data_IF_560897112738
#
_entry.id   IF_560897112738
#
_cell.length_a   1.000
_cell.length_b   1.000
_cell.length_c   1.000
_cell.angle_alpha   90.00
_cell.angle_beta   90.00
_cell.angle_gamma   90.00
#
_symmetry.space_group_name_H-M   'P 1'
#
loop_
_entity.id
_entity.type
_entity.pdbx_description
1 polymer ?
#
# COMPACT_ATOMS: atom_id res chain seq x y z
N UNK A 1 -15.59 -37.77 34.01
CA UNK A 1 -14.93 -37.79 35.40
C UNK A 1 -14.44 -36.63 35.69
N UNK A 2 -14.73 -35.64 36.40
CA UNK A 2 -14.19 -34.33 36.37
C UNK A 2 -12.62 -34.07 37.65
N UNK A 3 -12.24 -33.77 37.29
CA UNK A 3 -10.66 -33.69 38.32
C UNK A 3 -10.54 -32.25 38.57
N UNK A 4 -11.32 -32.08 39.88
CA UNK A 4 -10.70 -30.97 40.39
C UNK A 4 -8.86 -31.41 41.23
N UNK A 5 -7.84 -30.31 40.57
CA UNK A 5 -6.68 -30.26 41.56
C UNK A 5 -7.02 -28.93 42.19
N UNK A 6 -7.64 -29.40 43.64
CA UNK A 6 -6.65 -28.01 44.55
C UNK A 6 -5.39 -27.81 44.83
N UNK A 7 -4.99 -26.43 45.24
CA UNK A 7 -4.16 -25.79 45.23
C UNK A 7 -3.85 -25.83 47.11
N UNK A 8 -2.77 -26.74 47.34
CA UNK A 8 -2.01 -26.63 48.10
C UNK A 8 -0.94 -26.51 48.51
N UNK A 9 -0.11 -25.09 49.53
CA UNK A 9 1.16 -25.03 49.74
C UNK A 9 2.14 -26.52 49.57
N UNK A 10 3.75 -25.28 49.75
CA UNK A 10 5.18 -26.23 49.85
C UNK A 10 4.76 -26.58 50.90
N UNK A 11 4.90 -27.57 51.20
CA UNK A 11 5.65 -28.40 52.20
C UNK A 11 6.52 -29.40 52.19
N UNK A 12 7.62 -29.14 52.95
CA UNK A 12 8.90 -30.51 53.18
C UNK A 12 8.51 -31.91 52.75
N UNK A 13 8.88 -32.69 51.25
CA UNK A 13 9.14 -33.59 51.37
C UNK A 13 10.46 -34.55 51.91
N UNK A 14 10.68 -35.24 52.84
CA UNK A 14 11.44 -36.28 53.67
C UNK A 14 11.29 -37.08 52.46
N UNK A 15 12.37 -37.42 52.33
CA UNK A 15 12.75 -38.94 51.26
C UNK A 15 13.11 -39.76 51.44
N UNK A 16 12.38 -41.23 51.41
CA UNK A 16 13.15 -42.36 51.96
C UNK A 16 13.63 -42.87 50.54
N UNK A 17 14.10 -43.47 50.90
CA UNK A 17 15.58 -43.97 49.71
C UNK A 17 14.38 -45.15 48.25
N UNK A 18 14.18 -44.80 47.22
CA UNK A 18 14.27 -45.67 46.16
C UNK A 18 13.10 -45.30 44.82
N UNK A 19 13.02 -43.90 44.62
CA UNK A 19 12.64 -43.62 43.29
C UNK A 19 13.47 -42.09 43.11
N UNK A 20 14.00 -42.20 41.99
CA UNK A 20 14.93 -41.28 42.08
C UNK A 20 14.15 -41.20 40.25
N UNK A 21 13.61 -41.37 39.83
CA UNK A 21 12.84 -41.32 38.30
C UNK A 21 10.97 -40.31 37.70
N UNK A 22 11.06 -39.77 39.29
CA UNK A 22 9.74 -38.99 38.70
C UNK A 22 9.87 -37.24 38.96
N UNK A 23 10.65 -37.16 39.06
CA UNK A 23 11.07 -35.64 39.33
C UNK A 23 11.09 -34.80 38.59
N UNK A 24 12.25 -35.32 37.30
CA UNK A 24 12.46 -34.83 36.08
C UNK A 24 11.73 -34.83 34.98
N UNK A 25 10.42 -35.73 35.08
CA UNK A 25 9.42 -35.69 34.29
C UNK A 25 8.62 -34.08 34.09
N UNK A 26 8.96 -33.97 35.39
CA UNK A 26 7.20 -32.68 35.95
C UNK A 26 8.47 -31.55 35.33
N UNK A 27 9.52 -31.28 35.77
CA UNK A 27 10.64 -30.39 35.72
C UNK A 27 10.89 -30.10 33.97
N UNK A 28 10.61 -30.86 33.52
CA UNK A 28 10.79 -31.14 31.94
C UNK A 28 9.20 -30.23 31.03
N UNK A 29 8.24 -31.11 31.80
CA UNK A 29 6.83 -31.16 31.66
C UNK A 29 6.70 -28.85 31.31
N UNK A 30 7.35 -28.31 32.88
CA UNK A 30 7.15 -27.50 33.19
C UNK A 30 7.77 -26.04 31.99
N UNK A 31 9.62 -26.53 31.93
CA UNK A 31 9.82 -26.21 30.64
C UNK A 31 9.33 -26.34 29.58
N UNK A 32 9.06 -26.94 29.15
CA UNK A 32 8.17 -27.30 28.05
C UNK A 32 7.13 -26.64 27.59
N UNK A 33 6.27 -26.39 28.75
CA UNK A 33 5.04 -25.15 28.74
C UNK A 33 5.25 -23.86 29.13
N UNK A 34 6.76 -23.47 29.42
CA UNK A 34 6.96 -22.01 29.64
C UNK A 34 7.59 -21.70 28.05
N UNK A 35 7.57 -22.60 27.06
CA UNK A 35 8.03 -22.45 25.48
C UNK A 35 6.51 -22.12 25.07
N UNK A 36 5.42 -22.28 25.41
CA UNK A 36 4.40 -21.72 24.88
C UNK A 36 4.79 -20.41 23.79
N UNK A 37 4.96 -20.19 23.05
CA UNK A 37 5.08 -19.24 21.47
C UNK A 37 4.26 -17.96 22.37
N UNK A 38 4.81 -17.26 23.34
CA UNK A 38 4.39 -15.89 23.40
C UNK A 38 4.01 -15.08 22.77
N UNK A 39 2.68 -15.01 21.95
CA UNK A 39 2.47 -13.68 20.91
C UNK A 39 3.14 -12.75 21.41
N UNK A 40 3.68 -12.23 20.29
CA UNK A 40 4.32 -10.70 20.36
C UNK A 40 3.17 -9.63 20.18
N UNK A 41 3.41 -9.23 21.80
CA UNK A 41 2.45 -7.85 21.81
C UNK A 41 2.89 -6.63 21.14
N UNK A 42 2.08 -5.78 20.45
CA UNK A 42 2.51 -4.41 19.59
C UNK A 42 1.58 -3.66 20.29
N UNK A 43 1.91 -2.61 20.97
CA UNK A 43 1.09 -1.60 21.12
C UNK A 43 0.06 -0.54 20.34
N UNK A 44 -1.02 -0.36 20.10
CA UNK A 44 -1.22 0.72 19.39
C UNK A 44 -0.86 2.31 19.00
N UNK A 45 -0.35 2.73 20.66
CA UNK A 45 1.01 3.66 20.48
C UNK A 45 1.61 3.66 19.38
N UNK A 46 2.40 2.47 19.31
CA UNK A 46 3.49 2.07 18.16
C UNK A 46 3.04 1.87 16.83
N UNK A 47 1.77 1.70 16.75
CA UNK A 47 0.82 1.66 15.18
C UNK A 47 0.70 3.15 15.14
N UNK A 48 0.12 4.06 15.74
CA UNK A 48 -0.09 5.31 15.61
C UNK A 48 0.92 6.11 15.24
N UNK A 49 2.20 6.46 15.81
CA UNK A 49 3.43 7.02 15.69
C UNK A 49 3.99 6.34 14.68
N UNK A 50 3.95 5.03 13.72
CA UNK A 50 4.54 4.76 12.68
C UNK A 50 3.77 5.44 11.41
N UNK A 51 2.06 5.43 11.80
CA UNK A 51 1.23 5.88 11.01
C UNK A 51 1.35 7.37 10.93
N UNK A 52 1.07 8.29 11.48
CA UNK A 52 1.70 9.49 11.47
C UNK A 52 2.97 9.85 10.79
N UNK A 53 4.00 8.73 11.11
CA UNK A 53 5.23 9.65 10.50
C UNK A 53 5.57 9.29 8.93
N UNK A 54 4.60 8.19 8.81
CA UNK A 54 4.39 7.95 7.42
C UNK A 54 4.14 8.66 6.23
N UNK A 55 2.74 9.02 7.20
CA UNK A 55 1.32 10.02 6.14
C UNK A 55 2.91 11.36 5.79
N UNK A 56 3.30 11.48 6.99
CA UNK A 56 4.17 12.97 6.91
C UNK A 56 5.73 12.68 5.92
N UNK A 57 6.50 11.78 5.89
CA UNK A 57 7.18 11.80 4.97
C UNK A 57 7.13 10.92 3.47
N UNK A 58 5.41 10.08 3.80
CA UNK A 58 4.88 9.84 2.16
C UNK A 58 4.79 11.42 1.51
N UNK A 59 4.51 12.75 2.25
CA UNK A 59 4.00 13.68 1.81
C UNK A 59 4.95 14.20 1.22
N UNK A 60 6.14 14.15 2.38
CA UNK A 60 7.59 15.40 1.49
C UNK A 60 8.35 14.46 0.58
N UNK A 61 8.37 13.44 1.07
CA UNK A 61 9.83 12.80 0.00
C UNK A 61 9.24 12.13 -0.60
N UNK A 62 9.42 11.19 -2.28
CA UNK A 62 9.01 10.55 -2.80
C UNK A 62 9.81 9.25 -2.74
N UNK A 63 9.54 8.07 -3.02
CA UNK A 63 10.56 6.57 -2.84
C UNK A 63 11.74 6.90 -4.42
N UNK A 64 12.67 6.44 -4.27
CA UNK A 64 14.08 6.72 -5.19
C UNK A 64 13.65 5.94 -6.85
N UNK A 65 12.64 4.67 -6.35
CA UNK A 65 12.05 4.38 -7.78
C UNK A 65 11.54 5.69 -8.16
N UNK A 66 10.95 6.27 -7.94
CA UNK A 66 10.01 6.99 -8.65
C UNK A 66 10.61 8.59 -8.48
N UNK A 67 11.67 8.79 -8.41
CA UNK A 67 12.22 9.72 -8.51
C UNK A 67 13.34 9.70 -9.96
N UNK A 68 14.07 8.51 -9.40
CA UNK A 68 14.67 7.92 -10.68
C UNK A 68 14.12 7.86 -11.91
N UNK A 69 12.77 7.36 -11.87
CA UNK A 69 12.03 7.20 -13.28
C UNK A 69 11.77 8.42 -13.77
N UNK A 70 11.73 9.62 -13.04
CA UNK A 70 11.50 10.67 -13.53
C UNK A 70 12.80 11.29 -13.73
N UNK A 71 13.35 11.31 -13.24
CA UNK A 71 15.27 11.90 -13.97
C UNK A 71 15.49 11.14 -15.19
N UNK A 72 15.45 10.16 -15.24
CA UNK A 72 15.39 8.64 -16.62
C UNK A 72 14.47 9.36 -17.56
N UNK A 73 13.30 9.59 -17.48
CA UNK A 73 12.51 10.73 -18.42
C UNK A 73 13.08 11.45 -18.94
N UNK A 74 13.35 12.66 -18.20
CA UNK A 74 13.92 13.59 -18.18
C UNK A 74 15.18 13.78 -19.66
N UNK A 75 15.70 12.80 -19.36
CA UNK A 75 17.07 12.16 -20.11
C UNK A 75 16.60 11.60 -21.63
N UNK A 76 15.62 11.09 -21.57
CA UNK A 76 14.93 10.58 -23.26
C UNK A 76 13.96 11.01 -23.69
N UNK A 77 13.31 12.35 -23.15
CA UNK A 77 11.54 13.48 -23.44
C UNK A 77 12.60 13.77 -24.81
N UNK A 78 11.48 14.46 -25.87
CA UNK A 78 12.58 14.75 -26.66
C UNK A 78 11.37 16.32 -27.01
N UNK A 79 10.47 16.99 -26.48
CA UNK A 79 9.36 17.75 -26.55
C UNK A 79 10.29 18.32 -25.72
N UNK A 80 10.80 19.63 -25.99
CA UNK A 80 11.63 20.99 -25.33
C UNK A 80 10.41 21.10 -24.05
N UNK A 81 9.14 21.50 -24.27
CA UNK A 81 8.31 21.66 -23.09
C UNK A 81 8.02 20.44 -21.90
N UNK A 82 8.43 19.59 -22.81
CA UNK A 82 8.03 18.34 -22.00
C UNK A 82 9.57 18.03 -21.12
N UNK A 83 10.44 18.57 -21.61
CA UNK A 83 11.67 18.46 -20.76
C UNK A 83 11.98 19.41 -19.99
N UNK A 84 11.18 20.44 -19.96
CA UNK A 84 10.76 22.13 -19.01
C UNK A 84 10.32 21.18 -17.83
N UNK A 85 8.92 20.73 -18.29
CA UNK A 85 8.38 19.94 -16.80
C UNK A 85 8.68 19.09 -16.68
N UNK A 86 9.16 17.93 -16.81
CA UNK A 86 10.23 17.48 -16.27
C UNK A 86 11.10 17.88 -14.92
N UNK A 87 12.18 18.98 -15.18
CA UNK A 87 12.91 19.67 -14.45
C UNK A 87 12.31 20.84 -13.51
N UNK A 88 10.83 20.96 -13.92
CA UNK A 88 9.91 21.50 -12.84
C UNK A 88 10.01 20.32 -11.66
N UNK A 89 9.52 18.98 -12.28
CA UNK A 89 9.18 17.87 -11.54
C UNK A 89 10.40 17.70 -10.48
N UNK A 90 11.36 17.82 -11.07
CA UNK A 90 12.85 17.53 -10.36
C UNK A 90 12.85 18.77 -8.88
N UNK A 91 13.13 19.90 -9.53
CA UNK A 91 13.17 21.16 -8.67
C UNK A 91 11.92 20.95 -7.58
N UNK A 92 10.66 20.66 -7.69
CA UNK A 92 9.34 20.59 -6.71
C UNK A 92 9.96 19.22 -6.05
N UNK A 93 10.62 17.98 -6.32
CA UNK A 93 10.99 17.12 -5.26
C UNK A 93 11.78 17.75 -4.24
N UNK A 94 12.98 18.41 -4.66
CA UNK A 94 14.53 19.24 -4.40
C UNK A 94 13.57 20.22 -3.33
N UNK A 95 12.77 20.85 -3.48
CA UNK A 95 12.11 21.78 -2.80
C UNK A 95 11.46 21.10 -1.43
N UNK A 96 10.64 20.37 -1.99
CA UNK A 96 9.48 19.88 -0.60
C UNK A 96 10.95 19.16 0.05
N UNK A 97 11.33 18.03 -0.47
CA UNK A 97 12.51 17.42 0.53
C UNK A 97 13.12 18.85 1.55
N UNK A 98 13.96 19.22 0.87
CA UNK A 98 14.83 19.91 1.50
C UNK A 98 14.16 21.16 2.95
N UNK A 99 12.81 21.24 2.29
CA UNK A 99 12.07 22.74 3.04
C UNK A 99 11.30 22.13 3.71
N UNK A 100 10.89 20.71 4.03
CA UNK A 100 9.77 19.78 4.88
C UNK A 100 8.36 20.62 4.28
N UNK A 101 8.39 20.21 3.40
CA UNK A 101 6.92 21.14 2.64
C UNK A 101 5.95 19.55 1.82
N UNK A 102 4.96 19.91 1.84
CA UNK A 102 4.00 18.51 1.09
C UNK A 102 4.57 19.17 -0.69
N UNK A 103 5.15 17.99 -0.86
CA UNK A 103 5.19 18.04 -2.79
C UNK A 103 4.30 18.43 -3.22
N UNK A 104 2.67 18.43 -3.18
CA UNK A 104 1.52 18.71 -3.68
C UNK A 104 0.30 19.26 -2.73
N UNK A 105 -0.57 20.02 -3.05
CA UNK A 105 -1.56 20.88 -2.62
C UNK A 105 -2.64 19.80 -2.56
N UNK A 106 -2.80 18.61 -3.26
CA UNK A 106 -3.33 17.63 -2.67
C UNK A 106 -2.49 16.24 -1.92
N UNK A 107 -2.33 16.39 -0.93
CA UNK A 107 -1.79 15.62 0.06
C UNK A 107 -2.76 14.36 -0.11
N UNK A 108 -3.68 14.05 -0.51
CA UNK A 108 -4.54 12.83 -0.89
C UNK A 108 -5.45 12.38 0.31
N UNK A 109 -5.93 11.69 0.46
CA UNK A 109 -7.05 10.77 1.26
C UNK A 109 -5.59 9.18 1.29
N UNK A 110 -5.42 9.00 2.98
CA UNK A 110 -4.84 7.86 3.31
C UNK A 110 -5.28 6.23 2.83
N UNK A 111 -4.54 5.84 2.17
CA UNK A 111 -5.23 4.47 1.96
C UNK A 111 -3.84 3.72 2.64
N UNK A 112 -4.42 3.02 3.68
CA UNK A 112 -3.16 2.10 4.57
C UNK A 112 -3.58 0.35 3.96
N UNK A 113 -2.45 -0.35 4.03
CA UNK A 113 -2.67 -2.05 4.41
C UNK A 113 -1.72 -2.53 5.31
N UNK A 114 -1.98 -3.65 6.15
CA UNK A 114 -1.89 -3.40 7.07
C UNK A 114 -1.94 -5.07 6.86
N UNK A 115 -0.58 -5.86 7.04
CA UNK A 115 -0.20 -7.30 7.01
C UNK A 115 0.12 -7.80 8.38
N UNK A 116 -1.33 -8.17 9.21
CA UNK A 116 -0.73 -8.75 10.49
C UNK A 116 -0.01 -10.02 10.98
N UNK A 117 0.54 -10.15 11.40
CA UNK A 117 0.92 -11.56 11.54
C UNK A 117 0.14 -12.59 12.93
N UNK A 118 -0.43 -13.61 12.21
CA UNK A 118 -1.16 -14.25 12.99
C UNK A 118 -0.76 -14.43 14.51
N UNK A 119 0.45 -14.48 15.26
CA UNK A 119 1.41 -14.49 16.32
C UNK A 119 1.36 -13.43 16.44
N UNK A 120 0.75 -12.20 16.23
CA UNK A 120 0.59 -10.18 17.06
C UNK A 120 -0.57 -10.30 17.75
N UNK A 121 -0.69 -9.97 19.37
CA UNK A 121 -1.43 -9.24 19.82
C UNK A 121 -1.28 -8.26 19.72
N UNK A 122 -2.45 -6.85 19.73
CA UNK A 122 -2.41 -6.20 19.20
C UNK A 122 -2.94 -5.49 20.87
N UNK A 123 -2.08 -4.53 21.83
CA UNK A 123 -2.95 -4.03 23.07
C UNK A 123 -3.00 -2.72 22.71
N UNK A 124 -4.59 -2.00 23.47
CA UNK A 124 -4.27 -0.61 23.39
C UNK A 124 -6.02 -0.70 23.01
N UNK A 125 -6.24 0.49 22.02
CA UNK A 125 -7.36 0.74 21.41
C UNK A 125 -7.84 0.13 20.26
N UNK A 126 -8.94 -0.19 19.69
CA UNK A 126 -9.31 -0.64 18.54
C UNK A 126 -8.67 0.09 17.42
N UNK A 127 -7.86 -1.38 16.25
CA UNK A 127 -6.72 -0.84 15.29
C UNK A 127 -7.02 0.25 14.42
N UNK A 128 -8.45 -0.28 14.20
CA UNK A 128 -9.10 1.16 13.10
C UNK A 128 -8.65 2.48 13.68
N UNK A 129 -9.38 2.43 15.14
CA UNK A 129 -9.09 3.77 15.93
C UNK A 129 -7.40 4.16 15.87
N UNK A 130 -6.50 3.27 16.24
CA UNK A 130 -5.32 3.62 16.22
C UNK A 130 -4.98 4.06 14.46
N UNK A 131 -5.45 3.10 13.60
CA UNK A 131 -4.84 3.98 12.34
C UNK A 131 -5.69 5.35 12.37
N UNK A 132 -6.94 5.64 12.22
CA UNK A 132 -7.14 6.92 12.13
C UNK A 132 -6.85 8.21 13.23
N UNK A 133 -6.45 7.39 14.54
CA UNK A 133 -5.55 8.51 15.22
C UNK A 133 -3.83 9.03 14.65
N UNK A 134 -3.45 8.11 14.16
CA UNK A 134 -2.33 8.17 13.25
C UNK A 134 -2.34 9.18 11.78
N UNK A 135 -3.34 8.83 11.36
CA UNK A 135 -3.80 9.76 10.60
C UNK A 135 -4.05 10.87 10.70
N UNK A 136 -4.97 11.42 11.80
CA UNK A 136 -5.33 12.85 11.95
C UNK A 136 -3.84 13.40 12.75
N UNK A 137 -3.12 12.47 13.21
CA UNK A 137 -1.98 13.17 14.05
C UNK A 137 -0.85 13.69 13.15
N UNK A 138 -0.94 12.66 12.10
CA UNK A 138 -0.17 12.75 10.60
C UNK A 138 -0.25 14.36 9.83
N UNK A 139 -1.56 14.13 9.74
CA UNK A 139 -2.38 15.10 8.50
C UNK A 139 -2.46 16.77 9.50
N UNK A 140 -2.41 16.62 10.92
CA UNK A 140 -1.90 17.79 11.59
C UNK A 140 -0.84 18.02 11.75
N UNK A 141 0.09 17.56 12.04
CA UNK A 141 1.10 17.81 12.26
C UNK A 141 2.16 17.92 11.36
N UNK A 142 1.91 17.74 10.59
CA UNK A 142 2.25 17.34 8.95
C UNK A 142 2.32 18.49 8.30
N UNK A 143 0.91 19.52 8.51
CA UNK A 143 0.02 20.46 7.78
C UNK A 143 -0.10 20.03 6.68
N UNK A 144 -0.60 18.69 6.28
CA UNK A 144 -0.93 17.97 5.03
C UNK A 144 -2.51 18.62 4.93
N UNK A 145 -2.99 18.90 3.62
CA UNK A 145 -4.14 19.30 3.53
C UNK A 145 -5.52 18.61 4.35
N UNK A 146 -6.55 18.90 4.57
CA UNK A 146 -7.74 17.96 5.32
C UNK A 146 -9.00 17.78 4.20
N UNK A 147 -8.94 16.60 3.53
CA UNK A 147 -9.26 16.58 1.98
C UNK A 147 -10.85 15.76 2.15
N UNK A 148 -10.91 14.93 3.34
CA UNK A 148 -11.93 13.87 3.41
C UNK A 148 -13.13 14.64 3.84
N UNK A 149 -14.36 14.37 3.13
CA UNK A 149 -15.56 15.07 3.49
C UNK A 149 -16.80 13.43 3.94
N UNK A 150 -17.42 14.17 5.17
CA UNK A 150 -18.14 12.82 6.07
C UNK A 150 -19.23 11.95 5.25
N UNK A 151 -19.62 12.74 3.54
CA UNK A 151 -21.11 11.98 3.17
C UNK A 151 -20.52 12.84 2.01
N UNK A 152 -20.84 12.13 0.11
CA UNK A 152 -20.30 12.06 -0.77
C UNK A 152 -20.70 13.50 -1.40
N UNK A 153 -22.37 13.46 -0.93
CA UNK A 153 -23.56 14.27 -1.79
C UNK A 153 -23.40 15.48 -0.98
N UNK A 154 -23.51 15.75 0.30
CA UNK A 154 -23.64 16.75 1.31
C UNK A 154 -22.18 17.32 1.91
N UNK A 155 -21.57 16.32 0.92
CA UNK A 155 -19.66 17.32 1.51
C UNK A 155 -19.60 17.92 2.66
N UNK A 156 -19.74 17.86 3.95
CA UNK A 156 -19.49 18.35 5.31
C UNK A 156 -17.66 18.07 5.45
N UNK A 157 -17.22 18.47 5.22
CA UNK A 157 -14.86 18.15 5.62
C UNK A 157 -15.16 17.57 7.32
N UNK A 158 -14.53 16.68 7.13
CA UNK A 158 -13.81 15.73 8.27
C UNK A 158 -13.50 16.80 9.50
N UNK A 159 -12.44 17.62 8.73
CA UNK A 159 -11.08 18.51 9.48
C UNK A 159 -10.10 17.84 9.75
N UNK A 160 -9.98 16.56 10.14
CA UNK A 160 -8.84 15.81 10.60
C UNK A 160 -8.13 14.49 9.66
N UNK A 161 -8.89 14.88 8.68
CA UNK A 161 -8.82 13.70 7.04
C UNK A 161 -9.21 12.58 7.60
N UNK A 162 -9.97 12.21 8.55
CA UNK A 162 -10.54 10.80 8.45
C UNK A 162 -11.86 10.24 8.25
N UNK A 163 -12.31 9.08 8.04
CA UNK A 163 -11.42 7.86 8.19
C UNK A 163 -10.35 7.90 6.88
N UNK A 164 -9.59 6.76 6.96
CA UNK A 164 -8.34 6.36 5.70
C UNK A 164 -9.70 5.60 5.48
N UNK A 165 -8.76 4.60 4.08
CA UNK A 165 -9.18 3.64 3.70
C UNK A 165 -8.47 2.31 4.21
N UNK A 166 -8.79 1.66 4.79
CA UNK A 166 -7.98 0.43 5.58
C UNK A 166 -8.28 -0.35 4.87
N UNK A 167 -7.23 -1.69 4.66
CA UNK A 167 -7.02 -3.16 4.20
C UNK A 167 -6.43 -4.47 4.83
N UNK A 168 -6.95 -5.16 5.25
CA UNK A 168 -6.37 -6.13 6.42
C UNK A 168 -6.21 -7.71 5.42
N UNK A 169 -4.80 -7.55 5.88
CA UNK A 169 -4.78 -8.93 5.69
C UNK A 169 -4.10 -9.94 7.01
N UNK A 170 -4.37 -11.25 7.19
CA UNK A 170 -3.92 -12.21 8.14
C UNK A 170 -2.52 -12.77 7.65
N UNK A 171 -1.61 -12.82 7.58
CA UNK A 171 -0.49 -13.52 7.10
C UNK A 171 0.27 -14.47 8.32
N UNK A 172 1.27 -15.30 8.07
CA UNK A 172 1.81 -15.75 9.07
C UNK A 172 2.96 -14.87 9.77
N UNK A 173 3.54 -15.49 11.26
CA UNK A 173 4.18 -14.58 11.38
C UNK A 173 3.89 -13.82 13.31
N UNK A 174 4.90 -13.24 13.25
CA UNK A 174 4.65 -11.82 14.56
C UNK A 174 4.97 -11.04 14.55
N UNK A 175 4.50 -10.11 12.74
CA UNK A 175 5.45 -8.36 12.64
C UNK A 175 4.38 -8.26 12.20
N UNK A 176 3.82 -6.85 12.08
CA UNK A 176 2.99 -5.84 11.25
C UNK A 176 3.59 -5.38 10.47
N UNK A 177 3.31 -5.70 9.28
CA UNK A 177 3.55 -4.99 7.84
C UNK A 177 2.81 -3.81 7.38
N UNK A 178 3.04 -2.20 7.68
CA UNK A 178 1.98 -1.42 7.26
C UNK A 178 2.83 -0.40 6.10
N UNK A 179 1.87 -0.67 5.22
CA UNK A 179 2.06 0.42 3.99
C UNK A 179 0.86 1.49 4.01
N UNK A 180 2.04 2.65 4.26
CA UNK A 180 0.83 4.05 4.22
C UNK A 180 0.60 4.80 2.47
N UNK A 181 -0.11 5.00 2.06
CA UNK A 181 -0.22 5.34 0.66
C UNK A 181 -1.53 6.71 0.48
N UNK A 182 -0.84 7.97 0.77
CA UNK A 182 -1.79 9.07 0.50
C UNK A 182 -2.01 9.08 -1.11
N UNK A 183 -3.69 9.20 -1.28
CA UNK A 183 -3.90 8.71 -2.92
C UNK A 183 -4.56 10.08 -3.36
N UNK A 184 -3.71 11.10 -4.07
CA UNK A 184 -4.36 12.03 -4.66
C UNK A 184 -6.05 11.87 -5.63
N UNK A 185 -6.77 12.80 -5.90
CA UNK A 185 -8.04 12.41 -6.01
C UNK A 185 -8.17 12.95 -7.63
N UNK A 186 -7.17 13.81 -8.04
CA UNK A 186 -7.11 14.08 -9.51
C UNK A 186 -7.23 12.93 -10.53
N UNK A 187 -5.97 11.89 -10.60
CA UNK A 187 -5.64 10.76 -10.89
C UNK A 187 -6.76 9.91 -10.31
N UNK A 188 -7.08 9.47 -9.13
CA UNK A 188 -8.10 8.77 -8.55
C UNK A 188 -9.23 8.76 -9.43
N UNK A 189 -9.57 9.87 -10.00
CA UNK A 189 -11.03 10.32 -10.67
C UNK A 189 -10.87 9.40 -12.00
N UNK A 190 -9.89 9.33 -12.29
CA UNK A 190 -9.30 8.80 -13.80
C UNK A 190 -9.43 7.37 -14.15
N UNK A 191 -9.77 6.14 -12.64
CA UNK A 191 -9.26 4.89 -13.04
C UNK A 191 -10.67 4.66 -13.00
N UNK A 192 -10.98 3.17 -13.32
CA UNK A 192 -11.78 2.22 -14.18
C UNK A 192 -11.37 1.36 -13.59
N UNK A 193 -12.91 0.31 -13.79
CA UNK A 193 -12.87 -1.15 -13.81
C UNK A 193 -13.67 -2.03 -15.06
N UNK A 194 -13.47 -2.50 -15.47
CA UNK A 194 -13.73 -3.16 -16.89
C UNK A 194 -14.08 -4.52 -16.13
N UNK A 195 -15.22 -5.01 -16.66
CA UNK A 195 -15.50 -6.97 -16.35
C UNK A 195 -15.56 -7.49 -17.76
N UNK A 196 -14.12 -7.58 -17.90
CA UNK A 196 -13.76 -8.13 -19.06
C UNK A 196 -14.31 -9.97 -19.73
N UNK A 197 -14.53 -10.56 -20.58
CA UNK A 197 -14.61 -11.76 -20.62
C UNK A 197 -13.67 -12.41 -21.29
N UNK A 198 -13.45 -13.75 -20.25
CA UNK A 198 -12.11 -14.57 -20.84
C UNK A 198 -11.89 -14.76 -22.15
N UNK A 199 -12.55 -14.71 -23.23
CA UNK A 199 -12.11 -14.61 -24.87
C UNK A 199 -11.89 -13.27 -25.24
N UNK A 200 -11.71 -11.87 -24.43
CA UNK A 200 -10.66 -11.01 -24.78
C UNK A 200 -9.58 -11.27 -24.66
N UNK A 201 -9.21 -11.71 -23.61
CA UNK A 201 -8.18 -11.98 -23.73
C UNK A 201 -6.94 -11.29 -23.21
N UNK A 202 -5.69 -11.45 -23.63
CA UNK A 202 -4.70 -10.20 -23.25
C UNK A 202 -4.84 -8.55 -24.29
N UNK A 203 -5.37 -8.36 -25.22
CA UNK A 203 -5.88 -7.87 -26.19
C UNK A 203 -7.03 -6.71 -25.78
N UNK A 204 -8.12 -7.75 -24.71
CA UNK A 204 -9.07 -6.78 -23.91
C UNK A 204 -8.55 -6.30 -22.71
N UNK A 205 -7.34 -6.69 -22.26
CA UNK A 205 -7.01 -5.65 -21.14
C UNK A 205 -5.81 -5.01 -21.53
N UNK A 206 -5.32 -4.75 -22.87
CA UNK A 206 -4.09 -4.28 -23.41
C UNK A 206 -5.17 -2.74 -23.67
N UNK A 207 -6.25 -3.03 -24.09
CA UNK A 207 -7.19 -2.10 -24.47
C UNK A 207 -7.81 -1.38 -23.52
N UNK A 208 -8.50 -1.91 -22.80
CA UNK A 208 -8.59 -1.73 -21.15
C UNK A 208 -8.23 -0.43 -20.71
N UNK A 209 -6.75 -0.78 -20.65
CA UNK A 209 -5.51 0.11 -20.09
C UNK A 209 -5.27 1.37 -20.82
N UNK A 210 -5.12 1.01 -22.11
CA UNK A 210 -4.93 1.84 -22.83
C UNK A 210 -6.03 3.19 -23.21
N UNK A 211 -7.30 2.63 -23.61
CA UNK A 211 -8.83 3.58 -23.10
C UNK A 211 -8.30 3.95 -21.75
N UNK A 212 -8.29 3.92 -20.97
CA UNK A 212 -8.44 4.35 -19.53
C UNK A 212 -7.32 5.09 -19.65
N UNK A 213 -6.02 5.24 -19.83
CA UNK A 213 -5.05 6.29 -19.75
C UNK A 213 -5.52 7.50 -20.89
N UNK A 214 -5.69 7.11 -22.62
CA UNK A 214 -6.69 8.12 -23.49
C UNK A 214 -7.96 9.00 -22.74
N UNK A 215 -8.47 8.29 -21.82
CA UNK A 215 -9.62 8.83 -21.38
C UNK A 215 -9.12 9.80 -20.23
N UNK A 216 -8.27 9.62 -19.37
CA UNK A 216 -7.75 10.28 -18.49
C UNK A 216 -7.22 11.83 -18.77
N UNK A 217 -6.23 11.54 -20.17
CA UNK A 217 -5.74 12.84 -20.43
C UNK A 217 -4.95 13.56 -19.48
N UNK A 218 -4.47 14.52 -19.75
CA UNK A 218 -4.15 15.63 -18.82
C UNK A 218 -4.72 15.11 -17.43
N UNK A 219 -6.11 15.39 -17.25
CA UNK A 219 -6.63 14.95 -16.03
C UNK A 219 -5.87 14.33 -14.78
N UNK A 220 -5.30 12.96 -15.06
CA UNK A 220 -3.95 12.06 -14.08
C UNK A 220 -2.80 12.83 -13.49
N UNK A 221 -2.85 14.55 -14.40
CA UNK A 221 -1.64 14.78 -14.07
C UNK A 221 0.00 14.07 -14.24
N UNK A 222 -0.15 13.80 -15.88
CA UNK A 222 1.22 13.16 -16.45
C UNK A 222 2.76 13.41 -16.11
N UNK A 223 3.97 12.63 -16.13
CA UNK A 223 3.52 11.49 -16.33
C UNK A 223 2.64 10.46 -15.19
N UNK A 224 2.54 9.19 -15.48
CA UNK A 224 1.20 8.71 -14.33
C UNK A 224 2.12 7.41 -14.14
N UNK A 225 2.08 6.67 -12.83
CA UNK A 225 2.12 5.58 -12.47
C UNK A 225 0.87 4.91 -12.35
N UNK A 226 0.27 3.26 -13.07
CA UNK A 226 -0.62 3.27 -13.62
C UNK A 226 -0.47 1.70 -12.47
N UNK A 227 -1.71 1.22 -12.16
CA UNK A 227 -1.68 0.29 -11.19
C UNK A 227 -2.39 -0.63 -12.01
N UNK A 228 -2.52 -2.41 -12.07
CA UNK A 228 -3.59 -3.02 -12.76
C UNK A 228 -3.71 -4.04 -12.13
N UNK A 229 -5.18 -4.41 -11.59
CA UNK A 229 -5.60 -5.54 -11.10
C UNK A 229 -6.20 -6.49 -11.93
N UNK A 230 -5.80 -7.75 -11.51
CA UNK A 230 -6.71 -8.67 -13.02
C UNK A 230 -6.68 -9.72 -11.92
N UNK A 231 -8.36 -10.13 -12.59
CA UNK A 231 -8.53 -11.59 -11.77
C UNK A 231 -9.03 -11.34 -10.46
N UNK A 232 -9.82 -12.33 -9.54
CA UNK A 232 -10.53 -12.35 -8.57
C UNK A 232 -12.29 -11.55 -8.40
N UNK A 233 -12.75 -10.92 -7.67
CA UNK A 233 -14.26 -10.14 -7.93
C UNK A 233 -13.80 -8.90 -8.40
N UNK A 234 -15.34 -8.14 -8.39
CA UNK A 234 -15.44 -6.67 -8.81
C UNK A 234 -14.13 -5.73 -7.81
N UNK A 235 -14.52 -6.07 -6.22
CA UNK A 235 -13.65 -5.53 -5.39
C UNK A 235 -12.22 -5.83 -5.20
N UNK A 236 -12.24 -7.29 -5.69
CA UNK A 236 -10.71 -7.82 -5.31
C UNK A 236 -10.03 -6.63 -6.51
N UNK A 237 -10.11 -7.11 -7.60
CA UNK A 237 -9.25 -6.34 -8.98
C UNK A 237 -8.90 -4.51 -8.46
N UNK A 238 -9.92 -4.38 -7.83
CA UNK A 238 -9.89 -2.72 -7.71
C UNK A 238 -8.66 -2.35 -6.46
N UNK A 239 -8.89 -3.67 -5.35
CA UNK A 239 -8.03 -3.32 -4.28
C UNK A 239 -6.30 -3.74 -4.93
N UNK A 240 -5.87 -5.17 -5.72
CA UNK A 240 -4.83 -5.39 -6.40
C UNK A 240 -4.67 -3.97 -7.13
N UNK A 241 -5.12 -3.17 -7.86
CA UNK A 241 -4.60 -2.30 -8.82
C UNK A 241 -4.68 -1.36 -8.23
N UNK A 242 -4.80 -0.90 -6.73
CA UNK A 242 -4.53 0.34 -5.91
C UNK A 242 -3.00 -0.66 -5.33
N UNK A 243 -3.02 -1.50 -4.52
CA UNK A 243 -1.82 -2.41 -4.07
C UNK A 243 -0.78 -2.46 -5.01
N UNK A 244 -1.25 -2.51 -6.22
CA UNK A 244 0.20 -2.39 -7.65
C UNK A 244 0.78 -1.00 -7.50
N UNK A 245 0.47 0.10 -7.31
CA UNK A 245 0.83 1.29 -7.16
C UNK A 245 1.83 1.47 -6.17
N UNK A 246 1.73 0.57 -4.93
CA UNK A 246 2.55 0.71 -4.09
C UNK A 246 4.43 -0.40 -4.20
N UNK A 247 3.96 -0.87 -5.46
CA UNK A 247 5.55 -1.88 -5.80
C UNK A 247 6.66 -0.96 -6.36
N UNK A 248 7.65 -1.04 -6.25
CA UNK A 248 8.94 -0.41 -6.29
C UNK A 248 8.89 -0.70 -7.72
N UNK A 249 8.73 0.75 -8.66
CA UNK A 249 9.01 0.78 -10.21
C UNK A 249 9.95 0.07 -10.87
N UNK A 250 11.16 0.00 -10.19
CA UNK A 250 12.09 -0.84 -10.72
C UNK A 250 11.71 -2.47 -10.50
N UNK A 251 10.56 -2.85 -9.76
CA UNK A 251 10.51 -5.03 -9.47
C UNK A 251 9.78 -4.82 -11.04
N UNK A 252 9.85 -6.19 -10.85
CA UNK A 252 8.36 -6.89 -12.25
C UNK A 252 8.08 -7.85 -11.52
N UNK A 253 6.62 -8.18 -12.03
CA UNK A 253 6.06 -9.41 -11.46
C UNK A 253 6.51 -10.76 -11.80
N UNK A 254 6.80 -12.00 -10.96
CA UNK A 254 7.47 -12.88 -10.68
C UNK A 254 6.98 -13.79 -12.40
N UNK A 255 5.61 -13.42 -12.32
CA UNK A 255 5.12 -14.66 -13.59
C UNK A 255 5.53 -13.90 -14.52
N UNK A 256 6.22 -14.44 -15.59
CA UNK A 256 6.65 -13.75 -17.15
C UNK A 256 5.82 -13.15 -18.02
N UNK A 257 4.47 -13.58 -18.02
CA UNK A 257 3.78 -13.07 -18.95
C UNK A 257 3.23 -11.75 -18.57
N UNK A 258 3.49 -11.67 -17.05
CA UNK A 258 2.79 -10.34 -16.64
C UNK A 258 3.85 -9.32 -16.43
N UNK A 259 4.72 -9.55 -16.34
CA UNK A 259 6.09 -9.09 -16.56
C UNK A 259 5.93 -8.57 -18.26
N UNK A 260 6.02 -9.26 -18.58
CA UNK A 260 5.79 -8.68 -20.25
C UNK A 260 5.13 -7.71 -20.83
N UNK A 261 3.79 -7.81 -20.17
CA UNK A 261 2.39 -7.24 -19.92
C UNK A 261 3.05 -5.53 -19.67
N UNK A 262 3.59 -5.81 -18.53
CA UNK A 262 3.77 -4.50 -17.90
C UNK A 262 5.04 -3.52 -18.65
N UNK A 263 5.78 -4.76 -19.32
CA UNK A 263 6.91 -3.66 -20.32
C UNK A 263 6.29 -3.04 -21.60
N UNK A 264 5.54 -4.11 -22.31
CA UNK A 264 4.59 -3.71 -23.91
C UNK A 264 3.48 -2.21 -23.22
N UNK A 265 3.09 -2.53 -22.24
CA UNK A 265 1.69 -1.30 -21.99
C UNK A 265 2.70 -0.20 -21.62
N UNK A 266 3.53 -0.26 -20.58
CA UNK A 266 4.36 1.14 -20.72
C UNK A 266 5.00 1.54 -22.12
N UNK A 267 5.58 0.64 -22.96
CA UNK A 267 5.87 1.46 -24.48
C UNK A 267 4.41 1.47 -25.02
N UNK A 268 3.58 0.75 -25.30
CA UNK A 268 2.41 1.52 -25.53
C UNK A 268 2.07 2.80 -25.42
N UNK A 269 1.97 2.91 -24.00
CA UNK A 269 1.27 4.04 -23.31
C UNK A 269 1.98 5.65 -23.52
N UNK A 270 3.17 5.35 -23.58
CA UNK A 270 4.41 6.13 -24.34
C UNK A 270 4.25 6.47 -25.77
N UNK A 271 3.68 5.85 -26.11
CA UNK A 271 3.66 6.24 -27.90
C UNK A 271 1.93 6.50 -28.23
N UNK A 272 1.18 7.18 -26.98
CA UNK A 272 -0.07 8.10 -27.08
C UNK A 272 0.65 9.31 -27.20
N UNK A 273 1.92 9.66 -27.00
CA UNK A 273 1.92 11.00 -26.80
C UNK A 273 1.52 12.29 -26.29
N UNK A 274 0.23 11.56 -24.75
CA UNK A 274 0.17 13.06 -24.07
C UNK A 274 1.08 13.59 -23.59
N UNK A 275 2.42 12.79 -22.91
CA UNK A 275 3.60 13.45 -22.70
C UNK A 275 3.28 14.48 -20.96
N UNK A 276 4.61 14.77 -20.20
CA UNK A 276 4.41 15.57 -19.57
C UNK A 276 3.45 16.67 -19.03
N UNK A 277 2.48 16.89 -18.00
CA UNK A 277 1.64 17.90 -18.04
C UNK A 277 0.47 17.41 -18.98
N UNK A 278 0.57 16.65 -19.57
CA UNK A 278 -0.59 16.56 -21.06
C UNK A 278 -0.57 17.48 -21.91
N UNK A 279 1.00 18.05 -21.82
CA UNK A 279 1.24 19.20 -22.92
C UNK A 279 2.20 18.56 -24.41
N UNK A 280 1.84 16.75 -24.70
CA UNK A 280 2.83 16.48 -25.47
C UNK A 280 4.01 16.16 -25.17
N UNK A 281 4.48 15.43 -25.89
CA UNK A 281 5.89 14.48 -25.33
C UNK A 281 6.05 12.88 -25.31
N UNK A 282 7.09 12.21 -25.06
CA UNK A 282 6.91 10.80 -25.08
C UNK A 282 6.80 10.34 -23.85
N UNK A 283 6.99 11.23 -22.68
CA UNK A 283 6.48 9.96 -21.22
C UNK A 283 5.28 10.79 -20.88
N UNK A 284 4.38 9.91 -20.85
CA UNK A 284 3.25 9.71 -20.55
C UNK A 284 3.15 9.28 -19.34
N UNK A 285 3.93 8.34 -18.77
CA UNK A 285 3.54 6.97 -18.09
C UNK A 285 4.89 6.58 -17.19
N UNK A 286 5.64 6.78 -16.43
CA UNK A 286 6.46 6.24 -15.74
C UNK A 286 6.75 5.16 -15.74
N UNK A 287 5.43 3.94 -15.04
CA UNK A 287 5.67 2.70 -15.07
C UNK A 287 3.91 2.06 -14.82
N UNK A 288 4.01 0.79 -15.34
CA UNK A 288 2.59 0.16 -15.15
C UNK A 288 3.12 -1.23 -14.77
N UNK A 289 2.28 -1.31 -13.33
CA UNK A 289 2.49 -2.30 -12.67
C UNK A 289 1.71 -3.09 -12.49
N UNK A 290 1.52 -4.61 -12.45
CA UNK A 290 0.49 -5.48 -12.69
C UNK A 290 0.26 -6.74 -11.40
N UNK A 291 -0.86 -6.98 -10.63
CA UNK A 291 -0.60 -7.43 -9.36
C UNK A 291 -2.13 -8.72 -10.27
N UNK A 292 -2.40 -10.28 -9.83
CA UNK A 292 -3.22 -10.91 -10.55
C UNK A 292 -3.62 -11.39 -9.36
N UNK A 293 -4.80 -12.56 -9.84
CA UNK A 293 -5.32 -13.07 -8.36
C UNK A 293 -6.30 -14.19 -9.52
N UNK A 294 -6.39 -15.37 -8.75
CA UNK A 294 -7.11 -16.49 -9.47
C UNK A 294 -8.65 -15.94 -9.23
N UNK A 295 -9.36 -16.22 -10.31
CA UNK A 295 -11.05 -15.70 -10.82
C UNK A 295 -11.87 -16.76 -11.26
N UNK A 296 -12.82 -16.59 -11.26
CA UNK A 296 -14.20 -17.54 -11.51
C UNK A 296 -14.07 -17.50 -13.25
N UNK A 297 -14.13 -18.83 -13.63
CA UNK A 297 -13.59 -19.62 -15.13
C UNK A 297 -14.90 -18.77 -16.40
N UNK A 298 -15.53 -17.81 -15.79
CA UNK A 298 -16.47 -16.89 -16.59
C UNK A 298 -16.10 -15.68 -16.58
N UNK A 299 -15.30 -15.44 -15.83
CA UNK A 299 -15.24 -13.75 -15.49
C UNK A 299 -13.42 -13.34 -15.72
N UNK A 300 -13.17 -12.03 -16.37
CA UNK A 300 -11.99 -11.59 -16.33
C UNK A 300 -11.99 -10.31 -15.72
N UNK A 301 -12.14 -9.70 -14.41
CA UNK A 301 -12.13 -8.46 -14.06
C UNK A 301 -10.81 -7.92 -14.15
N UNK A 302 -10.84 -6.55 -14.57
CA UNK A 302 -9.66 -5.81 -14.62
C UNK A 302 -9.90 -4.35 -14.45
N UNK A 303 -9.09 -4.00 -13.01
CA UNK A 303 -9.20 -2.23 -12.95
C UNK A 303 -7.84 -1.27 -12.79
N UNK A 304 -8.03 -0.79 -13.26
CA UNK A 304 -7.05 0.12 -13.64
C UNK A 304 -7.12 1.39 -12.92
N UNK A 305 -6.24 1.47 -11.66
CA UNK A 305 -5.95 2.90 -10.71
C UNK A 305 -4.95 3.69 -11.34
N UNK A 306 -5.30 4.95 -11.49
CA UNK A 306 -4.28 5.84 -12.11
C UNK A 306 -3.66 6.28 -11.17
N UNK A 307 -2.77 6.88 -10.79
CA UNK A 307 -1.83 7.68 -10.19
C UNK A 307 -1.02 8.76 -11.07
N UNK A 308 -0.54 9.88 -10.23
CA UNK A 308 0.05 11.33 -11.16
C UNK A 308 1.37 10.81 -11.06
N UNK A 309 2.51 11.81 -11.06
CA UNK A 309 3.52 11.70 -11.04
C UNK A 309 4.14 11.66 -9.42
N UNK A 310 3.29 12.42 -8.53
CA UNK A 310 3.39 12.30 -7.06
C UNK A 310 2.77 10.80 -6.86
N UNK A 311 3.52 9.52 -6.98
CA UNK A 311 3.12 8.44 -6.54
C UNK A 311 4.11 8.18 -5.45
N UNK A 312 3.00 8.54 -4.10
CA UNK A 312 3.93 8.38 -2.70
C UNK A 312 3.37 7.21 -2.22
N UNK A 313 4.62 6.64 -1.58
CA UNK A 313 4.12 5.67 -0.58
C UNK A 313 5.06 5.31 0.60
N UNK A 314 4.97 5.22 1.89
CA UNK A 314 5.94 4.39 2.80
C UNK A 314 5.57 2.98 3.20
N UNK A 315 6.59 2.45 3.46
CA UNK A 315 6.21 0.78 4.15
C UNK A 315 7.34 0.53 5.12
N UNK A 316 6.60 0.38 6.21
CA UNK A 316 7.34 -0.36 7.25
C UNK A 316 6.82 -1.54 7.89
N UNK A 317 7.85 -2.23 8.59
CA UNK A 317 7.68 -3.57 8.93
C UNK A 317 8.36 -2.81 10.83
N UNK A 318 7.05 -3.68 11.65
CA UNK A 318 7.04 -3.26 13.10
C UNK A 318 7.09 -4.77 14.13
#
# INVERSE_FOLDING_TARGET
>A
MRWHCAFYGIGNCVYDSGVQSQCAGIALFITLWEMEDKMREISTDEIIKNIKEMCIEANYMLSEDVKGRILSAQSKEESVLGKQILSQLEENMDIAENENIPICQDTGMAVVFLKIGQDVHISGMAIEDAVNEGIRQGYTEGYLRKSVVKDPVIRENTKDNTPGIIHYEIVPGDKIDITVAPKGFGSENMSRICMLKPADGIDGIKNAVIETVKLAGPNACPPVVIGVGIGGTFEKCAILAKKALTRDLNSHNETEYVHKLEDELLDEINKIGIGPGGLGGKTTALGVNIETYPTHIAGMPVAINMCCHVNRHKHRVI
#
